data_IF_526817841711
#
_entry.id   IF_526817841711
#
_cell.length_a   1.000
_cell.length_b   1.000
_cell.length_c   1.000
_cell.angle_alpha   90.00
_cell.angle_beta   90.00
_cell.angle_gamma   90.00
#
_symmetry.space_group_name_H-M   'P 1'
#
loop_
_entity.id
_entity.type
_entity.pdbx_description
1 polymer ?
#
# COMPACT_ATOMS: atom_id res chain seq x y z
N UNK A 1 -14.89 -4.03 -2.57
CA UNK A 1 -15.21 -5.45 -3.09
C UNK A 1 -16.86 -5.48 -2.65
N UNK A 2 -18.00 -5.47 -3.05
CA UNK A 2 -18.90 -5.99 -2.88
C UNK A 2 -19.08 -7.92 -2.75
N UNK A 3 -18.53 -8.18 -2.75
CA UNK A 3 -18.52 -9.61 -3.09
C UNK A 3 -19.14 -10.48 -1.66
N UNK A 4 -19.95 -11.44 -2.11
CA UNK A 4 -20.67 -12.36 -0.99
C UNK A 4 -20.26 -13.64 -1.29
N UNK A 5 -19.79 -14.22 0.01
CA UNK A 5 -19.47 -15.57 -0.35
C UNK A 5 -20.81 -16.58 0.30
N UNK A 6 -20.99 -17.22 -0.88
CA UNK A 6 -22.05 -18.30 -0.10
C UNK A 6 -21.22 -19.86 0.10
N UNK A 7 -21.07 -20.27 0.96
CA UNK A 7 -20.75 -21.68 2.10
C UNK A 7 -20.96 -22.21 2.54
N UNK A 8 -20.96 -23.86 1.46
CA UNK A 8 -21.11 -24.90 2.08
C UNK A 8 -20.71 -25.05 3.68
N UNK A 9 -20.75 -26.22 4.49
CA UNK A 9 -20.29 -26.82 5.65
C UNK A 9 -19.18 -27.47 5.38
N UNK A 10 -17.88 -27.44 6.20
CA UNK A 10 -16.25 -27.55 6.45
C UNK A 10 -16.01 -28.88 5.85
N UNK A 11 -16.88 -30.44 6.16
CA UNK A 11 -16.77 -31.29 4.93
C UNK A 11 -17.66 -31.79 4.05
N UNK A 12 -17.42 -31.00 2.71
CA UNK A 12 -18.42 -30.67 1.78
C UNK A 12 -18.56 -31.62 0.97
N UNK A 13 -19.58 -32.18 1.33
CA UNK A 13 -20.42 -33.00 0.27
C UNK A 13 -21.13 -32.49 -0.91
N UNK A 14 -21.71 -33.27 -1.83
CA UNK A 14 -22.43 -32.73 -3.32
C UNK A 14 -23.32 -32.08 -2.79
N UNK A 15 -24.18 -31.97 -2.00
CA UNK A 15 -25.49 -30.84 -1.67
C UNK A 15 -24.91 -29.88 -1.41
N UNK A 16 -23.92 -29.60 -0.06
CA UNK A 16 -22.77 -28.54 0.16
C UNK A 16 -22.58 -27.54 -1.35
N UNK A 17 -22.23 -28.15 -1.87
CA UNK A 17 -21.19 -27.63 -3.26
C UNK A 17 -22.27 -27.37 -4.36
N UNK A 18 -23.03 -27.91 -4.36
CA UNK A 18 -24.33 -27.68 -5.54
C UNK A 18 -25.47 -26.42 -4.79
N UNK A 19 -25.57 -26.52 -3.55
CA UNK A 19 -26.24 -25.36 -3.29
C UNK A 19 -25.87 -23.88 -3.12
N UNK A 20 -24.15 -24.42 -2.79
CA UNK A 20 -23.58 -22.97 -3.04
C UNK A 20 -23.34 -22.75 -4.13
N UNK A 21 -23.19 -23.17 -4.94
CA UNK A 21 -23.18 -22.97 -6.90
C UNK A 21 -24.49 -22.35 -7.31
N UNK A 22 -25.71 -23.00 -7.08
CA UNK A 22 -26.42 -23.14 -7.51
C UNK A 22 -27.44 -21.66 -7.05
N UNK A 23 -27.19 -21.48 -5.57
CA UNK A 23 -27.49 -20.12 -4.59
C UNK A 23 -27.11 -18.92 -5.39
N UNK A 24 -25.80 -19.08 -5.33
CA UNK A 24 -24.97 -18.03 -6.35
C UNK A 24 -24.95 -17.50 -7.37
N UNK A 25 -25.37 -18.68 -8.37
CA UNK A 25 -25.92 -18.37 -9.79
C UNK A 25 -27.71 -17.78 -9.83
N UNK A 26 -28.28 -17.93 -8.99
CA UNK A 26 -29.53 -17.43 -8.52
C UNK A 26 -29.67 -15.51 -8.32
N UNK A 27 -28.88 -15.82 -7.16
CA UNK A 27 -28.53 -14.39 -6.93
C UNK A 27 -27.72 -13.24 -7.99
N UNK A 28 -26.79 -13.79 -8.76
CA UNK A 28 -26.16 -13.28 -9.43
C UNK A 28 -27.40 -13.58 -10.94
N UNK A 29 -28.32 -13.82 -10.99
CA UNK A 29 -29.48 -13.49 -11.74
C UNK A 29 -30.54 -12.38 -11.63
N UNK A 30 -30.47 -12.43 -10.33
CA UNK A 30 -31.31 -11.28 -9.50
C UNK A 30 -30.93 -10.10 -9.59
N UNK A 31 -29.58 -9.83 -9.58
CA UNK A 31 -28.73 -8.84 -10.45
C UNK A 31 -28.29 -7.45 -9.58
N UNK A 32 -28.29 -7.88 -7.99
CA UNK A 32 -27.60 -6.36 -7.78
C UNK A 32 -26.34 -6.42 -6.79
N UNK A 33 -25.73 -7.35 -6.61
CA UNK A 33 -24.58 -8.31 -5.72
C UNK A 33 -23.89 -9.14 -6.34
N UNK A 34 -22.68 -8.84 -6.11
CA UNK A 34 -21.76 -10.50 -6.66
C UNK A 34 -21.44 -11.52 -5.73
N UNK A 35 -22.33 -12.68 -5.92
CA UNK A 35 -21.98 -13.93 -5.49
C UNK A 35 -21.14 -14.94 -5.72
N UNK A 36 -20.47 -15.13 -4.86
CA UNK A 36 -19.61 -16.17 -5.41
C UNK A 36 -19.59 -17.72 -4.35
N UNK A 37 -19.51 -18.49 -5.29
CA UNK A 37 -19.73 -20.20 -4.40
C UNK A 37 -18.59 -20.14 -3.89
N UNK A 38 -17.79 -20.58 -3.04
CA UNK A 38 -16.85 -21.43 -2.19
C UNK A 38 -17.32 -22.38 -1.04
N UNK A 39 -15.91 -23.39 -1.18
CA UNK A 39 -15.95 -24.65 -0.64
C UNK A 39 -14.86 -24.40 1.00
N UNK A 40 -15.50 -25.13 1.71
CA UNK A 40 -14.52 -25.39 2.88
C UNK A 40 -13.92 -26.46 3.00
N UNK A 41 -12.91 -26.69 2.45
CA UNK A 41 -11.78 -27.72 2.10
C UNK A 41 -12.06 -28.46 0.91
N UNK A 42 -11.79 -30.10 0.94
CA UNK A 42 -11.28 -30.76 -0.38
C UNK A 42 -12.89 -31.27 -0.64
N UNK A 43 -13.31 -31.49 -2.05
CA UNK A 43 -13.99 -31.56 -2.64
C UNK A 43 -13.46 -33.17 -2.91
N UNK A 44 -14.79 -33.81 -2.59
CA UNK A 44 -15.02 -35.76 -2.81
C UNK A 44 -14.60 -36.14 -4.56
N UNK A 45 -14.09 -36.97 -4.88
CA UNK A 45 -14.25 -37.38 -6.27
C UNK A 45 -15.47 -37.56 -7.24
N UNK A 46 -16.56 -37.69 -5.69
CA UNK A 46 -17.94 -38.32 -6.21
C UNK A 46 -18.66 -36.50 -6.87
N UNK A 47 -18.33 -35.66 -5.96
CA UNK A 47 -18.61 -33.92 -6.57
C UNK A 47 -17.70 -34.03 -7.51
N UNK A 48 -16.33 -34.13 -7.40
CA UNK A 48 -15.17 -33.84 -8.77
C UNK A 48 -16.01 -34.39 -10.03
N UNK A 49 -16.56 -35.75 -10.45
CA UNK A 49 -16.86 -36.32 -11.25
C UNK A 49 -18.08 -35.68 -11.90
N UNK A 50 -19.22 -35.11 -11.06
CA UNK A 50 -20.28 -34.88 -10.80
C UNK A 50 -19.93 -33.23 -12.07
N UNK A 51 -19.37 -32.34 -11.57
CA UNK A 51 -18.52 -30.73 -11.12
C UNK A 51 -18.51 -31.19 -13.09
N UNK A 52 -17.32 -31.93 -13.55
CA UNK A 52 -16.82 -32.48 -14.43
C UNK A 52 -18.05 -33.00 -15.95
N UNK A 53 -18.78 -33.99 -15.42
CA UNK A 53 -19.72 -34.01 -16.25
C UNK A 53 -20.92 -33.06 -16.65
N UNK A 54 -21.15 -31.79 -16.26
CA UNK A 54 -21.88 -30.91 -16.35
C UNK A 54 -21.19 -29.58 -16.58
N UNK A 55 -20.07 -29.79 -16.50
CA UNK A 55 -19.10 -28.96 -16.80
C UNK A 55 -18.59 -27.78 -16.46
N UNK A 56 -18.82 -28.15 -14.88
CA UNK A 56 -18.18 -26.58 -14.20
C UNK A 56 -17.52 -27.13 -13.63
N UNK A 57 -16.41 -26.09 -12.87
CA UNK A 57 -15.09 -26.14 -12.11
C UNK A 57 -15.71 -25.52 -10.51
N UNK A 58 -15.00 -26.34 -9.68
CA UNK A 58 -14.84 -26.28 -8.83
C UNK A 58 -15.05 -25.23 -7.92
N UNK A 59 -15.71 -24.65 -7.27
CA UNK A 59 -16.29 -23.56 -6.92
C UNK A 59 -14.76 -22.79 -5.55
N UNK A 60 -14.45 -21.43 -5.63
CA UNK A 60 -13.40 -21.22 -4.78
C UNK A 60 -12.73 -21.93 -3.78
N UNK A 61 -11.75 -22.53 -2.99
CA UNK A 61 -11.59 -22.64 -1.49
C UNK A 61 -11.88 -21.53 -0.96
N UNK A 62 -11.81 -21.22 0.28
CA UNK A 62 -12.01 -20.92 1.67
C UNK A 62 -11.96 -21.20 2.66
N UNK A 63 -10.76 -21.15 3.17
CA UNK A 63 -10.63 -21.44 5.16
C UNK A 63 -11.03 -20.71 5.60
N UNK A 64 -11.22 -19.17 5.51
CA UNK A 64 -11.34 -18.30 6.95
C UNK A 64 -11.85 -17.27 6.03
N UNK A 65 -12.91 -16.45 6.55
CA UNK A 65 -13.59 -15.42 6.43
C UNK A 65 -13.14 -13.94 7.35
N UNK A 66 -11.90 -14.06 8.42
CA UNK A 66 -11.82 -12.98 9.02
C UNK A 66 -10.96 -11.65 8.16
N UNK A 67 -11.36 -10.66 8.44
CA UNK A 67 -11.16 -9.69 7.69
C UNK A 67 -9.72 -9.63 7.63
N UNK A 68 -9.10 -9.05 6.63
CA UNK A 68 -7.22 -9.11 6.49
C UNK A 68 -7.11 -7.54 5.67
N UNK A 69 -5.84 -7.15 5.77
CA UNK A 69 -5.67 -5.56 5.59
C UNK A 69 -5.75 -5.28 4.16
N UNK A 70 -5.92 -6.21 3.28
CA UNK A 70 -6.70 -6.17 1.64
C UNK A 70 -7.88 -5.84 1.81
N UNK A 71 -8.82 -5.90 2.90
CA UNK A 71 -10.18 -6.05 3.11
C UNK A 71 -10.24 -4.50 4.14
N UNK A 72 -9.18 -3.66 4.08
CA UNK A 72 -9.40 -2.04 4.43
C UNK A 72 -9.53 -1.27 3.14
N UNK A 73 -9.88 -0.23 3.84
CA UNK A 73 -10.04 1.42 3.12
C UNK A 73 -8.54 2.05 3.56
N UNK A 74 -7.74 1.28 3.04
CA UNK A 74 -6.08 2.27 3.65
C UNK A 74 -5.50 2.86 2.36
N UNK A 75 -5.14 4.12 3.08
CA UNK A 75 -4.78 5.21 1.94
C UNK A 75 -3.48 4.81 1.16
N UNK A 76 -3.39 5.28 -0.05
CA UNK A 76 -2.20 5.16 -1.18
C UNK A 76 -1.72 6.19 -1.25
N UNK A 77 -0.96 6.91 -0.27
CA UNK A 77 0.31 7.95 -1.06
C UNK A 77 1.36 7.53 -1.61
N UNK A 78 1.58 8.71 -2.64
CA UNK A 78 2.71 8.25 -3.40
C UNK A 78 4.20 7.61 -2.45
N UNK A 79 4.46 7.04 -2.40
CA UNK A 79 5.87 6.19 -1.89
C UNK A 79 6.95 6.94 -2.72
N UNK A 80 8.01 7.58 -1.89
CA UNK A 80 8.99 8.06 -2.55
C UNK A 80 10.51 7.30 -2.65
N UNK A 81 11.05 7.18 -3.57
CA UNK A 81 12.40 7.02 -3.44
C UNK A 81 13.49 7.60 -3.02
N UNK A 82 14.30 6.40 -1.90
CA UNK A 82 15.00 7.27 -1.02
C UNK A 82 16.46 7.79 -1.74
N UNK A 83 16.32 8.39 -2.81
CA UNK A 83 16.97 9.15 -3.36
C UNK A 83 16.85 10.67 -3.73
N UNK A 84 15.26 10.81 -3.44
CA UNK A 84 14.36 11.78 -3.01
C UNK A 84 15.23 13.09 -2.37
N UNK A 85 15.29 14.01 -2.55
CA UNK A 85 15.47 15.35 -1.87
C UNK A 85 14.56 15.67 -0.65
N UNK A 86 14.87 16.09 0.53
CA UNK A 86 14.22 16.56 1.92
C UNK A 86 13.02 17.76 1.16
N UNK A 87 13.50 18.18 -0.03
CA UNK A 87 12.70 19.66 -0.06
C UNK A 87 11.77 18.76 -0.59
N UNK A 88 11.62 18.35 -1.79
CA UNK A 88 10.20 17.36 -2.81
C UNK A 88 9.88 16.47 -1.55
N UNK A 89 10.13 16.10 -0.74
CA UNK A 89 9.48 15.20 0.26
C UNK A 89 7.96 15.87 1.14
N UNK A 90 8.99 16.77 1.41
CA UNK A 90 8.25 17.67 2.40
C UNK A 90 6.99 18.31 1.62
N UNK A 91 7.62 19.11 0.80
CA UNK A 91 6.45 19.76 -0.35
C UNK A 91 4.90 18.90 -0.80
N UNK A 92 5.74 17.43 -1.14
CA UNK A 92 4.78 16.02 -1.10
C UNK A 92 3.54 15.88 0.04
N UNK A 93 4.72 15.67 1.08
CA UNK A 93 3.72 15.72 2.25
C UNK A 93 2.83 17.06 2.80
N UNK A 94 2.82 18.29 2.49
CA UNK A 94 1.71 19.09 2.38
C UNK A 94 0.97 19.05 1.54
N UNK A 95 1.31 19.03 0.18
CA UNK A 95 0.75 18.79 -0.67
C UNK A 95 -0.62 17.80 -0.73
N UNK A 96 -0.22 16.30 -0.07
CA UNK A 96 -1.36 15.50 0.39
C UNK A 96 -1.52 15.54 1.48
N UNK A 97 -1.31 16.27 2.78
CA UNK A 97 -1.80 16.91 3.89
C UNK A 97 -1.02 15.30 4.62
N UNK A 98 -0.14 14.33 4.14
CA UNK A 98 0.02 13.44 4.82
C UNK A 98 1.10 13.64 5.94
N UNK A 99 1.71 13.12 7.26
CA UNK A 99 2.96 13.19 8.12
C UNK A 99 4.07 11.63 7.78
N UNK A 100 3.70 11.51 7.37
CA UNK A 100 4.85 10.00 7.50
C UNK A 100 4.37 9.93 5.95
N UNK A 101 5.31 9.15 4.93
CA UNK A 101 5.74 8.55 3.86
C UNK A 101 6.04 7.00 3.47
N UNK A 102 5.81 6.30 3.32
CA UNK A 102 6.82 5.29 2.89
C UNK A 102 8.02 5.63 1.98
N UNK A 103 9.20 5.39 2.06
CA UNK A 103 10.36 5.41 1.27
C UNK A 103 10.75 4.29 0.82
N UNK A 104 11.01 4.16 -0.56
CA UNK A 104 11.22 2.64 -1.13
C UNK A 104 12.57 2.65 -1.84
N UNK A 105 13.18 1.52 -2.28
CA UNK A 105 14.25 1.53 -2.95
C UNK A 105 13.49 1.17 -4.52
N UNK A 106 14.48 1.59 -5.62
CA UNK A 106 14.50 1.22 -7.01
C UNK A 106 13.20 0.05 -7.38
N UNK A 107 13.36 -0.82 -6.74
CA UNK A 107 12.48 -2.17 -6.86
C UNK A 107 10.94 -1.74 -6.67
N UNK A 108 11.23 -0.77 -5.87
CA UNK A 108 9.60 -0.92 -4.97
C UNK A 108 9.28 -1.41 -3.56
N UNK A 109 10.85 -1.82 -2.98
CA UNK A 109 10.58 -2.21 -1.89
C UNK A 109 11.13 -1.84 -0.91
N UNK A 110 10.74 -1.41 0.00
CA UNK A 110 10.65 -0.89 1.33
C UNK A 110 11.85 -0.94 1.59
N UNK A 111 12.21 1.00 2.09
CA UNK A 111 13.41 0.97 2.15
C UNK A 111 13.06 1.38 3.76
N UNK A 112 12.26 2.49 4.07
CA UNK A 112 11.57 2.57 5.58
C UNK A 112 10.49 3.47 5.15
N UNK A 113 10.70 4.51 6.30
CA UNK A 113 9.42 5.42 6.31
C UNK A 113 10.39 7.02 6.99
N UNK A 114 9.40 8.11 6.67
CA UNK A 114 10.15 9.40 6.78
C UNK A 114 8.39 9.92 6.99
N UNK A 115 8.87 10.94 8.48
CA UNK A 115 7.98 11.24 8.95
C UNK A 115 8.72 13.05 9.09
N UNK A 116 7.39 13.63 8.91
CA UNK A 116 8.13 15.17 8.87
C UNK A 116 8.60 15.77 10.07
N UNK A 117 8.43 14.92 10.86
CA UNK A 117 9.57 14.67 12.38
C UNK A 117 10.70 14.78 11.88
N UNK A 118 11.08 14.04 11.61
CA UNK A 118 12.56 13.23 10.88
C UNK A 118 13.27 14.25 9.88
N UNK A 119 12.55 15.12 8.85
CA UNK A 119 13.08 15.88 8.16
C UNK A 119 13.38 17.21 9.22
N UNK A 120 11.79 17.54 9.93
CA UNK A 120 12.50 18.75 11.04
C UNK A 120 13.59 18.53 12.02
N UNK A 121 13.10 17.64 12.25
CA UNK A 121 14.74 16.51 13.35
C UNK A 121 16.04 17.24 12.95
N UNK A 122 15.85 16.40 11.72
CA UNK A 122 17.62 16.50 10.63
C UNK A 122 17.97 17.77 10.36
N UNK A 123 16.82 18.93 9.99
CA UNK A 123 17.30 20.36 9.63
C UNK A 123 18.22 20.83 10.24
N UNK A 124 17.47 20.72 11.77
CA UNK A 124 18.14 21.17 13.10
C UNK A 124 19.34 20.49 14.18
N UNK A 125 19.47 19.65 13.02
CA UNK A 125 21.23 18.55 13.29
C UNK A 125 22.34 19.91 12.29
N UNK A 126 21.58 19.90 10.95
CA UNK A 126 22.89 21.07 10.33
C UNK A 126 22.81 22.28 10.45
N UNK A 127 22.25 22.84 11.65
CA UNK A 127 22.36 23.97 12.38
C UNK A 127 23.96 23.88 13.18
N UNK A 128 23.94 22.53 13.90
CA UNK A 128 25.02 22.46 14.82
C UNK A 128 25.71 22.10 14.16
N UNK A 129 26.03 21.19 13.02
CA UNK A 129 27.15 20.73 11.93
C UNK A 129 26.75 21.10 10.44
N UNK A 130 27.35 22.00 10.12
CA UNK A 130 27.16 22.26 9.04
C UNK A 130 27.71 21.76 8.00
N UNK A 131 28.23 20.39 7.95
CA UNK A 131 28.48 19.27 6.59
C UNK A 131 27.73 18.89 5.96
N UNK A 132 27.91 19.06 5.10
CA UNK A 132 27.07 17.59 3.99
C UNK A 132 28.32 16.93 3.27
N UNK A 133 27.24 15.39 3.45
CA UNK A 133 27.96 14.37 2.69
C UNK A 133 27.13 13.55 2.06
N UNK A 134 27.93 13.85 0.50
CA UNK A 134 27.70 13.45 -0.55
C UNK A 134 26.93 13.30 -0.95
N UNK A 135 26.15 14.95 -1.01
CA UNK A 135 24.73 14.98 -1.74
C UNK A 135 25.09 14.79 -3.36
N UNK A 136 24.32 14.20 -4.43
CA UNK A 136 24.46 14.42 -5.56
C UNK A 136 24.05 15.59 -5.93
N UNK A 137 25.19 16.18 -6.84
CA UNK A 137 24.99 17.54 -7.50
C UNK A 137 23.38 17.79 -8.24
N UNK A 138 22.74 16.78 -9.13
CA UNK A 138 21.64 16.95 -9.59
C UNK A 138 20.66 17.48 -8.42
N UNK A 139 20.53 17.21 -7.03
CA UNK A 139 19.69 17.38 -5.76
C UNK A 139 20.34 18.86 -5.81
N UNK A 140 21.31 19.32 -5.39
CA UNK A 140 21.84 20.65 -5.27
C UNK A 140 21.21 21.70 -6.17
N UNK A 141 21.64 21.28 -7.54
CA UNK A 141 21.02 22.09 -8.63
C UNK A 141 19.34 22.21 -8.84
N UNK A 142 18.60 20.75 -8.28
CA UNK A 142 17.16 21.18 -8.25
C UNK A 142 16.62 22.12 -7.38
N UNK A 143 17.27 21.80 -6.32
CA UNK A 143 16.85 22.72 -5.12
C UNK A 143 17.01 24.14 -5.21
N UNK A 144 18.58 24.76 -5.67
CA UNK A 144 18.83 25.83 -5.72
C UNK A 144 17.98 26.37 -6.90
N UNK A 145 17.63 25.89 -8.07
CA UNK A 145 17.40 26.01 -9.39
C UNK A 145 18.54 26.71 -10.19
N UNK A 146 19.67 26.04 -9.56
CA UNK A 146 20.55 26.87 -10.09
C UNK A 146 21.62 25.33 -11.77
N UNK A 147 23.08 26.25 -11.76
CA UNK A 147 23.43 25.66 -13.51
C UNK A 147 24.90 25.45 -13.08
N UNK A 148 25.39 24.06 -13.80
CA UNK A 148 26.55 23.95 -13.53
C UNK A 148 27.35 25.35 -14.52
N UNK A 149 28.16 25.82 -14.06
CA UNK A 149 29.30 26.88 -15.44
C UNK A 149 30.37 26.28 -16.04
N UNK A 150 30.86 24.98 -15.45
CA UNK A 150 32.24 25.03 -15.78
C UNK A 150 32.24 23.17 -16.34
N UNK A 151 32.51 23.09 -17.40
CA UNK A 151 32.51 22.21 -18.17
C UNK A 151 33.26 21.06 -17.36
N UNK A 152 34.03 21.08 -16.04
CA UNK A 152 34.82 19.44 -15.71
C UNK A 152 33.76 19.03 -14.75
N UNK A 153 32.53 19.23 -14.16
CA UNK A 153 31.73 19.15 -12.94
C UNK A 153 30.73 17.99 -14.05
N UNK A 154 30.48 17.20 -13.63
CA UNK A 154 29.12 16.32 -13.62
C UNK A 154 27.98 16.39 -13.27
N UNK A 155 26.68 16.16 -13.80
CA UNK A 155 25.24 16.09 -12.74
C UNK A 155 25.85 15.04 -12.07
N UNK A 156 26.19 13.86 -12.17
CA UNK A 156 26.15 12.58 -11.17
C UNK A 156 27.39 12.85 -10.42
N UNK A 157 28.24 13.82 -9.77
CA UNK A 157 29.32 14.09 -9.15
C UNK A 157 28.52 14.17 -7.79
N UNK A 158 29.01 14.03 -6.77
CA UNK A 158 28.71 14.28 -5.51
C UNK A 158 29.52 15.34 -4.98
N UNK A 159 28.86 16.71 -4.07
CA UNK A 159 29.24 17.71 -3.35
C UNK A 159 29.10 16.91 -1.80
N UNK A 160 30.36 17.43 -0.74
CA UNK A 160 30.65 16.69 0.12
C UNK A 160 31.41 18.46 0.59
N UNK A 161 31.21 18.71 2.28
CA UNK A 161 32.01 19.54 2.57
C UNK A 161 30.87 20.85 3.86
N UNK A 162 31.79 21.31 4.17
CA UNK A 162 31.12 22.45 5.42
C UNK A 162 30.56 24.04 4.30
N UNK A 163 29.39 24.11 4.46
CA UNK A 163 28.66 25.09 3.99
C UNK A 163 28.84 26.54 4.79
N UNK A 164 29.60 27.59 4.03
CA UNK A 164 30.23 28.58 4.88
C UNK A 164 29.78 29.53 3.94
N UNK A 165 29.07 31.07 4.03
CA UNK A 165 28.86 31.89 3.24
C UNK A 165 30.53 32.69 3.53
N UNK A 166 30.29 33.57 1.95
CA UNK A 166 31.99 34.38 2.26
C UNK A 166 31.66 35.56 2.47
N UNK A 167 31.89 36.04 3.81
CA UNK A 167 32.21 36.92 3.99
C UNK A 167 33.19 37.82 4.07
N UNK A 168 33.88 38.91 4.28
CA UNK A 168 35.40 39.86 4.57
C UNK A 168 35.86 38.94 6.04
N UNK A 169 34.89 38.26 7.00
CA UNK A 169 35.28 38.15 8.05
C UNK A 169 35.42 36.64 8.36
N UNK A 170 34.59 36.14 7.54
CA UNK A 170 34.54 34.31 7.39
C UNK A 170 36.19 33.91 7.06
N UNK A 171 36.40 35.06 6.09
CA UNK A 171 37.79 34.27 5.60
C UNK A 171 39.29 33.83 6.21
N UNK A 172 39.04 34.10 7.77
CA UNK A 172 39.59 33.97 8.42
C UNK A 172 39.56 32.78 9.46
N UNK A 173 38.28 32.10 9.33
CA UNK A 173 37.49 31.23 10.08
C UNK A 173 38.37 29.15 9.04
N UNK A 174 38.49 28.97 10.11
CA UNK A 174 38.72 27.57 9.89
C UNK A 174 38.53 26.86 8.43
N UNK A 175 36.84 27.28 8.69
CA UNK A 175 35.88 26.21 7.64
C UNK A 175 36.06 26.79 6.44
N UNK A 176 36.57 28.02 6.19
CA UNK A 176 36.81 28.89 4.86
C UNK A 176 37.72 28.03 4.79
N UNK A 177 38.74 28.65 5.06
CA UNK A 177 39.81 27.24 4.88
C UNK A 177 40.36 26.27 4.53
N UNK A 178 39.35 25.62 4.87
CA UNK A 178 39.20 23.91 4.33
C UNK A 178 38.91 23.85 2.88
N UNK A 179 39.56 23.24 2.37
CA UNK A 179 39.37 22.63 0.63
C UNK A 179 38.13 21.61 0.74
N UNK A 180 37.72 21.49 1.57
CA UNK A 180 36.71 20.38 1.46
C UNK A 180 35.08 21.19 1.91
N UNK A 181 35.33 22.52 1.95
CA UNK A 181 34.24 23.95 1.75
C UNK A 181 33.01 23.82 0.71
N UNK A 182 31.81 23.77 0.75
CA UNK A 182 30.73 25.30 0.58
C UNK A 182 30.68 26.02 0.31
N UNK A 183 31.58 26.51 -0.63
CA UNK A 183 31.49 28.07 -0.23
C UNK A 183 30.35 29.27 -0.75
N UNK A 184 29.25 30.04 -0.33
CA UNK A 184 28.55 30.54 -0.98
C UNK A 184 29.15 32.05 -1.33
N UNK A 185 29.14 32.22 -2.29
CA UNK A 185 29.37 33.88 -2.51
C UNK A 185 28.54 34.53 -3.17
N UNK A 186 28.44 36.11 -3.12
CA UNK A 186 27.93 36.94 -3.91
C UNK A 186 28.61 37.66 -4.84
N UNK A 187 28.39 38.87 -4.78
CA UNK A 187 29.13 39.78 -6.10
C UNK A 187 30.53 40.60 -5.02
N UNK A 188 31.10 39.60 -4.57
CA UNK A 188 32.47 39.45 -3.64
C UNK A 188 33.81 39.03 -4.39
N UNK A 189 34.18 39.49 -5.63
CA UNK A 189 35.15 38.98 -6.53
C UNK A 189 36.43 38.33 -5.60
N UNK A 190 36.95 38.99 -4.72
CA UNK A 190 38.11 38.67 -4.05
C UNK A 190 37.71 37.48 -3.06
N UNK A 191 36.46 37.24 -2.79
CA UNK A 191 35.83 35.82 -2.24
C UNK A 191 36.06 34.56 -3.03
N UNK A 192 35.42 34.93 -4.45
CA UNK A 192 35.61 33.47 -5.56
C UNK A 192 36.67 33.29 -5.89
N UNK A 193 38.23 34.42 -6.01
CA UNK A 193 39.33 34.11 -6.21
C UNK A 193 40.09 33.57 -4.95
N UNK A 194 39.84 34.08 -4.13
CA UNK A 194 40.31 33.12 -2.82
C UNK A 194 39.93 31.41 -2.56
N UNK A 195 38.43 31.46 -2.85
CA UNK A 195 38.31 30.13 -2.88
C UNK A 195 38.52 29.31 -3.78
N UNK A 196 38.70 29.83 -4.92
CA UNK A 196 39.27 28.97 -5.79
C UNK A 196 40.85 28.95 -5.66
N UNK A 197 41.55 29.34 -5.36
CA UNK A 197 43.40 29.57 -4.57
C UNK A 197 42.88 28.36 -3.74
N UNK A 198 42.08 28.08 -2.63
CA UNK A 198 42.17 26.56 -2.09
C UNK A 198 41.54 25.52 -2.39
N UNK A 199 41.02 25.77 -3.89
CA UNK A 199 40.51 24.66 -4.39
C UNK A 199 39.47 23.91 -3.69
N UNK A 200 38.33 24.74 -3.46
CA UNK A 200 37.30 24.00 -2.18
C UNK A 200 36.15 23.61 -3.56
N UNK A 201 36.06 22.83 -2.47
CA UNK A 201 34.90 21.53 -3.32
C UNK A 201 33.71 22.23 -4.32
N UNK A 202 33.21 23.19 -3.76
CA UNK A 202 32.07 23.91 -4.35
C UNK A 202 32.03 24.93 -4.34
N UNK A 203 31.55 26.11 -5.72
CA UNK A 203 31.44 27.47 -5.34
C UNK A 203 29.87 27.63 -5.57
N UNK A 204 28.72 28.09 -4.81
CA UNK A 204 28.01 28.64 -5.31
C UNK A 204 27.32 30.06 -5.47
N UNK A 205 27.72 30.27 -6.71
CA UNK A 205 27.48 31.98 -7.04
C UNK A 205 25.69 32.48 -6.83
N UNK A 206 25.58 33.20 -5.78
CA UNK A 206 24.46 33.86 -5.53
C UNK A 206 24.02 35.15 -5.98
N UNK A 207 23.19 34.88 -6.84
CA UNK A 207 22.63 36.45 -7.97
C UNK A 207 23.64 37.06 -8.35
N UNK A 208 24.61 36.00 -9.33
CA UNK A 208 26.06 36.59 -9.43
C UNK A 208 26.64 36.44 -10.47
N UNK A 209 26.64 36.86 -11.64
CA UNK A 209 27.22 35.98 -13.12
C UNK A 209 28.82 35.59 -12.66
N UNK A 210 29.07 34.64 -13.49
CA UNK A 210 30.48 34.48 -13.65
C UNK A 210 31.23 35.20 -13.94
N UNK A 211 32.60 35.51 -14.30
CA UNK A 211 33.49 36.05 -14.99
C UNK A 211 34.38 35.07 -15.68
N UNK A 212 34.29 35.04 -17.07
CA UNK A 212 35.42 33.95 -17.71
C UNK A 212 36.45 33.54 -16.83
N UNK A 213 37.17 34.27 -16.40
CA UNK A 213 38.41 33.96 -15.60
C UNK A 213 38.34 33.21 -14.37
N UNK A 214 36.91 33.36 -13.71
CA UNK A 214 36.88 32.09 -12.87
C UNK A 214 36.58 30.51 -13.29
N UNK A 215 35.84 30.91 -14.28
CA UNK A 215 35.76 29.31 -14.91
C UNK A 215 37.36 28.38 -15.66
N UNK A 216 37.87 29.59 -16.03
CA UNK A 216 39.02 29.24 -16.57
C UNK A 216 39.95 28.66 -15.58
N UNK A 217 39.91 29.07 -14.09
CA UNK A 217 40.80 28.78 -13.03
C UNK A 217 39.89 28.33 -12.10
N UNK A 218 39.09 27.43 -12.25
CA UNK A 218 38.16 26.41 -11.85
C UNK A 218 38.68 25.39 -11.41
N UNK A 219 40.03 24.43 -12.07
CA UNK A 219 40.37 23.17 -11.74
C UNK A 219 39.36 22.44 -11.31
N UNK A 220 39.55 21.86 -10.51
CA UNK A 220 38.26 20.69 -10.01
C UNK A 220 37.51 21.07 -9.01
N UNK A 221 37.33 22.84 -8.94
CA UNK A 221 36.22 23.26 -7.70
C UNK A 221 35.05 23.25 -8.82
N UNK A 222 33.93 22.77 -8.41
CA UNK A 222 32.73 22.84 -9.09
C UNK A 222 31.68 24.39 -8.54
N UNK A 223 31.57 24.83 -9.58
CA UNK A 223 31.12 25.96 -10.15
C UNK A 223 28.96 26.13 -10.54
N UNK A 224 28.90 26.57 -9.36
CA UNK A 224 27.10 26.53 -9.64
C UNK A 224 26.56 28.01 -9.23
N UNK A 225 25.63 28.24 -10.31
CA UNK A 225 25.15 29.69 -10.36
C UNK A 225 23.63 29.08 -9.70
N UNK A 226 23.05 30.42 -9.08
CA UNK A 226 21.86 30.46 -8.33
C UNK A 226 21.38 31.70 -8.68
N UNK A 227 19.70 32.32 -8.60
CA UNK A 227 19.15 33.08 -8.73
C UNK A 227 18.87 33.71 -7.32
N UNK A 228 19.05 32.73 -6.56
CA UNK A 228 18.96 32.92 -4.67
C UNK A 228 19.75 33.84 -4.28
N UNK A 229 19.96 34.20 -3.30
CA UNK A 229 20.29 35.28 -2.18
C UNK A 229 21.30 34.29 -1.47
N UNK A 230 22.25 34.41 -1.03
CA UNK A 230 23.11 33.69 -0.02
C UNK A 230 22.26 33.11 1.24
N UNK A 231 21.88 33.97 1.83
CA UNK A 231 20.99 33.93 3.06
C UNK A 231 19.42 32.34 2.89
N UNK A 232 18.99 32.78 1.55
CA UNK A 232 18.29 31.43 0.98
C UNK A 232 19.28 30.28 0.87
N UNK A 233 20.14 30.70 -0.21
CA UNK A 233 20.77 29.77 -0.47
C UNK A 233 21.41 28.40 1.16
N UNK A 234 22.22 29.21 1.92
CA UNK A 234 22.27 28.68 3.28
C UNK A 234 21.10 27.33 3.69
N UNK A 235 19.65 28.13 3.62
CA UNK A 235 18.76 27.24 4.24
C UNK A 235 18.29 25.96 3.30
N UNK A 236 18.28 26.01 1.99
CA UNK A 236 18.02 25.75 1.11
C UNK A 236 18.84 24.04 0.88
N UNK A 237 19.98 24.43 0.97
CA UNK A 237 21.19 23.65 0.20
C UNK A 237 21.06 22.12 1.40
N UNK A 238 21.10 22.07 2.33
CA UNK A 238 20.74 20.62 3.33
C UNK A 238 19.40 20.28 2.70
N UNK A 239 18.32 20.89 2.32
CA UNK A 239 17.05 20.35 1.60
C UNK A 239 17.73 19.73 0.36
N UNK A 240 18.38 19.71 0.10
CA UNK A 240 19.22 18.69 -1.64
C UNK A 240 19.19 17.49 -0.85
N UNK A 241 19.78 17.43 0.23
CA UNK A 241 20.57 15.76 1.18
C UNK A 241 18.66 14.55 0.63
N UNK A 242 19.81 13.56 0.08
CA UNK A 242 18.71 12.66 -0.01
C UNK A 242 17.51 11.79 1.24
N UNK A 243 16.23 12.05 1.04
CA UNK A 243 15.40 11.78 2.12
C UNK A 243 16.12 10.01 2.79
N UNK A 244 17.33 9.43 1.87
CA UNK A 244 17.70 8.52 2.67
C UNK A 244 18.39 8.35 4.06
N UNK A 245 18.57 9.76 4.10
CA UNK A 245 19.94 9.60 5.72
C UNK A 245 18.29 10.27 7.00
N UNK A 246 17.65 10.85 6.80
CA UNK A 246 16.63 11.24 7.49
C UNK A 246 15.95 10.12 7.89
N UNK A 247 15.66 9.18 6.77
CA UNK A 247 14.67 7.58 6.85
C UNK A 247 14.80 7.29 8.22
N UNK A 248 13.54 6.60 9.01
CA UNK A 248 14.38 5.46 9.64
C UNK A 248 13.80 4.30 8.84
N UNK A 249 14.95 3.53 9.17
CA UNK A 249 14.90 1.84 8.95
C UNK A 249 15.21 0.75 9.40
N UNK A 250 15.38 1.03 10.48
CA UNK A 250 15.41 0.00 11.50
C UNK A 250 13.97 -0.21 12.64
N UNK A 251 13.78 -1.45 12.55
CA UNK A 251 12.62 -1.70 13.10
C UNK A 251 11.28 -0.76 12.84
N UNK A 252 11.00 -0.65 11.37
CA UNK A 252 10.19 -0.16 10.73
C UNK A 252 9.02 -1.71 10.68
N UNK A 253 7.83 -0.91 11.56
CA UNK A 253 6.66 -1.97 11.15
C UNK A 253 6.19 -1.79 9.77
N UNK A 254 5.57 -2.83 9.41
CA UNK A 254 4.80 -2.83 8.23
C UNK A 254 3.85 -4.42 8.30
N UNK A 255 3.24 -4.44 7.29
CA UNK A 255 1.76 -5.10 7.38
C UNK A 255 1.78 -5.78 5.82
N UNK A 256 1.22 -6.57 5.71
CA UNK A 256 1.07 -7.24 4.90
C UNK A 256 -0.08 -7.66 4.56
N UNK A 257 -0.80 -7.52 2.74
CA UNK A 257 -2.34 -7.96 2.19
C UNK A 257 -2.86 -8.81 2.92
N UNK A 258 -2.08 -9.84 3.32
CA UNK A 258 -2.63 -11.36 3.74
C UNK A 258 -2.64 -11.04 5.25
N UNK A 259 -2.32 -9.81 6.17
CA UNK A 259 -2.23 -10.45 7.80
C UNK A 259 -4.00 -9.95 8.25
N UNK A 260 -4.13 -10.70 9.45
CA UNK A 260 -5.50 -10.39 9.91
C UNK A 260 -5.56 -9.52 10.78
N UNK A 261 -7.26 -8.39 10.57
CA UNK A 261 -6.94 -7.79 11.46
C UNK A 261 -7.14 -7.46 12.84
N UNK A 262 -7.43 -8.21 13.36
CA UNK A 262 -6.95 -8.77 15.03
C UNK A 262 -5.51 -8.96 15.42
N UNK A 263 -4.59 -9.15 14.49
CA UNK A 263 -3.30 -9.81 14.53
C UNK A 263 -2.54 -7.96 14.66
N UNK A 264 -2.95 -7.39 13.42
CA UNK A 264 -2.34 -5.93 13.06
C UNK A 264 -3.03 -4.94 14.22
N UNK A 265 -3.97 -5.05 14.78
CA UNK A 265 -4.79 -4.48 15.81
C UNK A 265 -4.04 -4.25 17.36
N UNK A 266 -3.29 -6.05 17.60
CA UNK A 266 -3.12 -6.27 18.93
C UNK A 266 -1.36 -5.17 18.89
N UNK A 267 -0.41 -5.56 17.49
CA UNK A 267 0.73 -5.05 17.38
C UNK A 267 0.74 -3.39 17.13
N UNK A 268 -0.64 -2.43 16.27
CA UNK A 268 -0.68 -1.39 16.41
C UNK A 268 -1.08 -0.41 17.65
N UNK A 269 -1.48 -1.39 18.81
CA UNK A 269 -1.51 -0.99 20.13
C UNK A 269 -0.46 -0.66 20.93
N UNK A 270 0.58 -1.76 20.85
CA UNK A 270 2.03 -2.03 21.51
C UNK A 270 2.66 -1.10 20.81
N UNK A 271 2.61 -0.34 19.63
CA UNK A 271 3.07 0.43 18.92
C UNK A 271 3.19 2.02 19.06
N UNK A 272 4.28 3.06 19.30
CA UNK A 272 3.50 4.25 19.03
C UNK A 272 3.48 5.25 18.14
N UNK A 273 3.65 4.00 16.59
CA UNK A 273 3.83 4.61 14.95
C UNK A 273 2.40 5.12 14.86
N UNK A 274 2.33 6.12 14.14
CA UNK A 274 1.21 6.62 13.29
C UNK A 274 0.90 5.69 12.11
N UNK A 275 2.11 5.82 11.35
CA UNK A 275 1.33 5.05 9.55
C UNK A 275 2.22 3.96 9.75
N UNK A 276 2.00 3.07 9.43
CA UNK A 276 2.39 1.67 8.75
C UNK A 276 2.30 1.29 7.56
N UNK A 277 3.58 1.03 6.85
CA UNK A 277 3.21 0.91 5.14
C UNK A 277 2.84 -0.51 5.05
N UNK A 278 1.82 -0.96 4.24
CA UNK A 278 1.42 -2.17 3.75
C UNK A 278 2.44 -2.24 2.53
N UNK A 279 2.64 -3.72 2.59
CA UNK A 279 3.34 -4.73 1.20
C UNK A 279 2.18 -5.59 0.88
N UNK A 280 2.50 -6.17 -0.39
CA UNK A 280 2.07 -6.98 -1.42
C UNK A 280 2.78 -7.97 -0.91
N UNK A 281 2.23 -9.52 -1.74
CA UNK A 281 2.95 -11.06 -1.97
C UNK A 281 4.47 -10.66 -2.14
N UNK A 282 5.00 -9.83 -3.44
CA UNK A 282 6.38 -9.02 -4.03
C UNK A 282 7.05 -8.53 -2.75
N UNK A 283 6.64 -7.67 -1.68
CA UNK A 283 7.57 -6.85 -0.59
C UNK A 283 7.01 -5.68 -0.78
N UNK A 284 6.40 -5.19 -2.15
CA UNK A 284 6.60 -4.10 -2.60
C UNK A 284 5.23 -3.12 -1.82
N UNK A 285 5.84 -2.11 -1.46
CA UNK A 285 4.69 -0.87 -0.82
C UNK A 285 3.70 -0.73 -2.03
N UNK A 286 2.54 -0.87 -1.17
CA UNK A 286 1.26 -0.30 -2.06
C UNK A 286 0.19 0.30 -1.12
N UNK A 287 0.75 1.03 0.16
CA UNK A 287 -0.15 1.93 0.83
C UNK A 287 0.42 1.81 2.12
N UNK A 288 -0.49 2.82 3.05
CA UNK A 288 0.13 3.09 4.34
C UNK A 288 -1.44 2.69 5.27
N UNK A 289 -1.28 2.23 6.69
CA UNK A 289 -2.35 1.31 7.26
C UNK A 289 -2.03 2.59 8.49
N UNK A 290 -3.27 2.96 9.34
CA UNK A 290 -3.09 3.81 10.29
C UNK A 290 -4.61 3.74 10.98
N UNK A 291 -3.93 3.83 12.83
CA UNK A 291 -5.40 3.18 13.62
C UNK A 291 -6.78 3.86 13.56
N UNK A 292 -6.69 4.61 12.59
CA UNK A 292 -8.27 5.34 11.81
C UNK A 292 -8.90 3.86 11.33
N UNK A 293 -8.02 3.64 10.09
CA UNK A 293 -8.30 2.06 9.18
C UNK A 293 -9.07 1.31 9.87
N UNK A 294 -8.49 0.78 11.43
CA UNK A 294 -8.93 -0.82 12.43
C UNK A 294 -10.06 -0.20 12.83
N UNK A 295 -10.50 1.20 12.95
CA UNK A 295 -11.81 1.11 13.69
C UNK A 295 -13.27 0.79 13.00
N UNK A 296 -13.34 0.49 11.62
CA UNK A 296 -14.36 0.29 11.40
C UNK A 296 -13.77 -0.82 9.92
N UNK A 297 -13.40 -1.77 10.36
CA UNK A 297 -12.78 -2.78 9.11
C UNK A 297 -14.24 -3.80 8.34
N UNK A 298 -14.27 -3.36 7.08
CA UNK A 298 -15.53 -4.56 6.67
C UNK A 298 -15.36 -5.90 6.45
N UNK A 299 -16.45 -6.29 7.46
CA UNK A 299 -16.96 -7.29 7.66
C UNK A 299 -16.97 -8.29 6.03
N UNK A 300 -16.53 -9.47 5.70
CA UNK A 300 -16.50 -10.22 4.58
C UNK A 300 -18.25 -10.53 5.31
N UNK A 301 -18.82 -10.71 4.11
CA UNK A 301 -20.21 -10.96 4.28
C UNK A 301 -20.16 -12.61 3.33
N UNK A 302 -21.27 -12.99 4.36
CA UNK A 302 -21.64 -14.95 3.82
C UNK A 302 -23.03 -15.01 3.89
N UNK A 303 -22.97 -16.10 2.84
CA UNK A 303 -24.55 -16.66 2.85
C UNK A 303 -24.36 -18.51 3.48
N UNK A 304 -24.63 -18.64 4.59
CA UNK A 304 -24.51 -20.18 4.85
C UNK A 304 -25.40 -21.05 4.23
N UNK A 305 -25.43 -21.99 3.46
CA UNK A 305 -26.16 -23.05 2.81
C UNK A 305 -25.53 -24.53 3.44
N UNK A 306 -26.82 -25.39 3.48
CA UNK A 306 -26.57 -26.77 3.75
C UNK A 306 -25.80 -26.73 5.74
N UNK A 307 -25.71 -25.90 6.26
CA UNK A 307 -25.45 -26.07 7.84
C UNK A 307 -25.83 -25.06 8.39
N UNK A 308 -25.82 -25.19 9.68
CA UNK A 308 -26.34 -24.04 10.74
C UNK A 308 -25.55 -23.82 11.90
N UNK A 309 -24.76 -24.69 12.09
CA UNK A 309 -23.49 -25.14 13.20
C UNK A 309 -22.49 -24.48 13.12
N UNK A 310 -21.75 -23.74 13.93
CA UNK A 310 -20.68 -23.41 14.29
C UNK A 310 -19.29 -24.36 13.88
N UNK A 311 -19.58 -25.18 14.46
CA UNK A 311 -18.54 -26.62 14.67
C UNK A 311 -18.45 -27.25 12.89
N UNK A 312 -19.22 -26.77 12.01
CA UNK A 312 -19.25 -26.93 10.79
C UNK A 312 -18.92 -25.74 9.85
N UNK A 313 -19.01 -24.56 10.80
CA UNK A 313 -18.74 -23.41 9.08
C UNK A 313 -17.35 -22.83 9.20
N UNK A 314 -17.27 -22.31 8.31
CA UNK A 314 -15.80 -21.74 7.76
C UNK A 314 -15.17 -20.70 9.11
N UNK A 315 -13.94 -20.93 9.59
CA UNK A 315 -13.37 -20.49 10.40
C UNK A 315 -13.51 -18.80 10.05
N UNK A 316 -13.36 -18.05 11.65
CA UNK A 316 -14.01 -16.25 11.55
C UNK A 316 -15.44 -16.11 11.12
N UNK A 317 -16.14 -17.35 10.90
CA UNK A 317 -17.49 -16.73 11.02
C UNK A 317 -17.90 -15.59 11.61
N UNK A 318 -17.91 -15.79 13.00
CA UNK A 318 -18.11 -14.61 13.66
C UNK A 318 -17.54 -13.50 13.89
N UNK A 319 -16.66 -13.25 12.99
CA UNK A 319 -16.23 -12.33 12.08
C UNK A 319 -16.51 -11.90 11.39
N UNK A 320 -17.65 -12.17 10.55
CA UNK A 320 -17.77 -11.87 9.10
C UNK A 320 -19.50 -11.56 9.72
N UNK A 321 -20.29 -10.97 8.40
CA UNK A 321 -21.62 -10.16 8.20
C UNK A 321 -22.48 -11.49 7.59
N UNK A 322 -23.07 -12.42 8.42
CA UNK A 322 -24.38 -13.14 8.01
C UNK A 322 -25.51 -12.73 7.04
N UNK A 323 -25.62 -12.91 5.98
CA UNK A 323 -26.85 -12.07 5.37
C UNK A 323 -28.22 -13.39 5.15
N UNK A 324 -27.64 -14.48 5.26
CA UNK A 324 -28.62 -15.49 5.01
C UNK A 324 -28.42 -16.75 5.41
N UNK A 325 -29.22 -17.80 6.07
CA UNK A 325 -29.07 -19.08 5.96
C UNK A 325 -29.99 -20.08 5.32
N UNK A 326 -29.59 -20.65 4.30
CA UNK A 326 -30.42 -21.65 3.71
C UNK A 326 -30.44 -23.51 4.10
N UNK A 327 -31.02 -23.79 4.44
CA UNK A 327 -30.41 -24.92 5.48
C UNK A 327 -31.82 -26.21 5.28
N UNK A 328 -31.70 -27.77 5.36
CA UNK A 328 -32.38 -28.54 5.56
C UNK A 328 -32.58 -29.53 6.97
N UNK A 329 -31.27 -28.80 7.56
CA UNK A 329 -30.90 -29.76 9.36
C UNK A 329 -31.86 -29.03 10.13
N UNK A 330 -31.42 -30.09 11.47
CA UNK A 330 -32.34 -29.52 12.71
C UNK A 330 -31.65 -27.89 12.75
N UNK A 331 -31.82 -26.80 13.63
CA UNK A 331 -31.48 -25.63 13.86
C UNK A 331 -30.68 -25.83 15.16
N UNK A 332 -29.46 -25.71 15.23
CA UNK A 332 -27.87 -25.76 15.84
C UNK A 332 -27.66 -24.32 16.79
N UNK A 333 -26.61 -23.65 16.84
CA UNK A 333 -26.23 -22.57 17.62
C UNK A 333 -25.54 -21.60 16.89
N UNK A 334 -25.53 -21.01 15.62
CA UNK A 334 -25.33 -20.09 15.13
C UNK A 334 -26.01 -18.92 15.48
N UNK A 335 -25.45 -17.59 15.71
CA UNK A 335 -25.18 -16.47 16.00
C UNK A 335 -25.39 -15.37 15.48
N UNK A 336 -26.18 -14.51 14.94
CA UNK A 336 -26.45 -12.81 14.26
C UNK A 336 -25.98 -12.05 15.34
N UNK A 337 -25.56 -11.08 14.37
CA UNK A 337 -25.71 -9.66 15.72
C UNK A 337 -26.62 -8.87 14.86
N UNK A 338 -27.68 -9.05 13.78
CA UNK A 338 -28.87 -8.77 13.43
C UNK A 338 -29.72 -9.45 12.59
N UNK A 339 -31.16 -9.34 12.90
CA UNK A 339 -32.11 -10.14 12.39
C UNK A 339 -31.31 -10.52 10.92
N UNK A 340 -31.48 -11.85 10.25
CA UNK A 340 -31.20 -12.35 9.10
C UNK A 340 -32.63 -13.19 8.31
N UNK A 341 -32.25 -13.02 6.98
CA UNK A 341 -33.48 -13.68 6.47
C UNK A 341 -32.81 -15.63 6.85
N UNK A 342 -33.71 -16.39 7.04
CA UNK A 342 -33.81 -17.97 7.11
C UNK A 342 -34.25 -18.81 6.55
N UNK A 343 -33.77 -19.85 6.05
CA UNK A 343 -34.66 -20.29 5.19
C UNK A 343 -34.69 -22.01 5.56
N UNK A 344 -35.57 -22.52 6.57
CA UNK A 344 -35.02 -24.05 7.02
C UNK A 344 -36.28 -24.71 6.37
N UNK A 345 -36.11 -25.58 6.01
CA UNK A 345 -37.46 -26.59 5.31
C UNK A 345 -37.15 -28.40 5.50
N UNK A 346 -38.26 -29.25 6.12
CA UNK A 346 -37.80 -30.44 6.42
C UNK A 346 -37.68 -31.15 4.87
N UNK A 347 -37.04 -30.99 4.01
CA UNK A 347 -36.96 -31.25 2.92
C UNK A 347 -35.56 -32.22 2.89
N UNK A 348 -35.26 -33.41 1.85
CA UNK A 348 -34.15 -34.09 1.62
C UNK A 348 -33.03 -33.51 1.24
N UNK A 349 -32.49 -32.63 0.79
CA UNK A 349 -31.40 -31.78 0.57
C UNK A 349 -31.58 -30.13 0.60
N UNK A 350 -30.85 -29.26 0.76
CA UNK A 350 -30.42 -27.83 0.64
C UNK A 350 -31.06 -27.59 -0.95
N UNK A 351 -30.29 -28.43 -1.60
CA UNK A 351 -30.50 -28.01 -3.38
C UNK A 351 -32.21 -27.64 -3.93
N UNK A 352 -32.83 -28.68 -2.40
CA UNK A 352 -34.16 -28.92 -3.30
C UNK A 352 -35.38 -27.64 -2.86
N UNK A 353 -34.58 -27.13 -1.68
CA UNK A 353 -34.73 -25.64 -1.11
C UNK A 353 -34.48 -24.37 -2.41
N UNK A 354 -33.38 -24.60 -2.91
CA UNK A 354 -33.02 -24.06 -3.82
C UNK A 354 -33.53 -23.94 -5.21
N UNK A 355 -34.10 -24.64 -5.33
CA UNK A 355 -34.79 -25.18 -6.92
C UNK A 355 -36.19 -24.64 -6.89
N UNK A 356 -36.87 -24.58 -5.34
CA UNK A 356 -38.29 -23.75 -4.96
C UNK A 356 -38.24 -22.56 -5.09
N UNK A 357 -36.68 -21.64 -4.81
CA UNK A 357 -36.16 -20.37 -5.01
C UNK A 357 -36.40 -20.09 -6.31
N UNK A 358 -35.94 -20.72 -7.32
CA UNK A 358 -35.49 -20.66 -8.63
C UNK A 358 -36.97 -20.38 -8.81
N UNK A 359 -38.36 -21.29 -9.22
CA UNK A 359 -39.46 -21.14 -9.29
C UNK A 359 -40.26 -19.98 -8.47
N UNK A 360 -39.80 -19.61 -7.34
CA UNK A 360 -40.25 -17.91 -6.77
C UNK A 360 -40.13 -17.14 -7.59
N UNK A 361 -38.91 -16.94 -8.21
CA UNK A 361 -38.52 -15.75 -8.56
C UNK A 361 -38.65 -15.80 -10.29
N UNK A 362 -39.14 -16.72 -10.43
CA UNK A 362 -39.28 -16.76 -11.97
C UNK A 362 -37.90 -17.02 -12.78
N UNK A 363 -36.91 -17.59 -12.23
CA UNK A 363 -35.57 -17.66 -12.59
C UNK A 363 -35.54 -19.07 -13.53
N UNK A 364 -34.91 -19.17 -14.73
CA UNK A 364 -34.83 -20.38 -14.95
C UNK A 364 -33.50 -20.25 -15.13
N UNK A 365 -32.73 -21.88 -14.46
CA UNK A 365 -31.40 -22.24 -14.03
C UNK A 365 -30.94 -22.31 -15.58
N UNK A 366 -29.66 -22.75 -15.86
CA UNK A 366 -29.50 -23.20 -16.97
C UNK A 366 -29.45 -24.16 -17.36
N UNK A 367 -29.58 -24.91 -18.55
CA UNK A 367 -29.84 -26.75 -18.52
C UNK A 367 -28.51 -27.28 -17.75
N UNK A 368 -27.50 -26.83 -17.82
CA UNK A 368 -26.00 -27.65 -17.02
C UNK A 368 -26.71 -27.14 -15.20
N UNK A 369 -26.64 -26.33 -14.86
CA UNK A 369 -27.08 -26.18 -13.79
C UNK A 369 -28.75 -26.77 -13.13
N UNK A 370 -29.64 -26.92 -14.04
CA UNK A 370 -30.95 -28.16 -13.81
C UNK A 370 -30.70 -29.23 -13.63
N UNK A 371 -29.44 -30.30 -14.43
CA UNK A 371 -29.21 -31.14 -14.38
C UNK A 371 -28.64 -31.43 -13.56
N UNK A 372 -27.36 -30.51 -12.95
CA UNK A 372 -26.67 -30.23 -11.38
C UNK A 372 -27.50 -30.60 -10.43
N UNK A 373 -28.46 -29.54 -10.05
CA UNK A 373 -29.81 -29.61 -8.62
C UNK A 373 -30.68 -30.51 -9.21
N UNK A 374 -31.41 -31.15 -10.31
CA UNK A 374 -32.05 -32.21 -10.36
C UNK A 374 -31.75 -33.66 -9.86
N UNK A 375 -30.71 -33.83 -9.93
CA UNK A 375 -29.73 -35.18 -9.45
C UNK A 375 -29.92 -35.45 -8.10
N UNK A 376 -29.76 -34.54 -7.20
CA UNK A 376 -29.86 -34.53 -5.82
C UNK A 376 -30.88 -33.97 -5.08
N UNK A 377 -31.80 -33.17 -5.48
CA UNK A 377 -33.36 -33.03 -5.34
C UNK A 377 -34.05 -33.80 -6.16
N UNK A 378 -35.18 -34.54 -5.21
CA UNK A 378 -36.28 -35.36 -5.84
C UNK A 378 -37.05 -34.12 -6.21
N UNK A 379 -36.64 -33.72 -7.30
CA UNK A 379 -37.66 -32.45 -7.64
C UNK A 379 -38.01 -32.99 -8.80
N UNK A 380 -39.08 -33.86 -9.10
CA UNK A 380 -39.90 -33.37 -10.77
C UNK A 380 -40.11 -31.80 -11.48
N UNK A 381 -39.22 -31.64 -12.10
CA UNK A 381 -39.44 -30.54 -12.89
C UNK A 381 -40.49 -30.79 -13.76
N UNK A 382 -41.98 -29.96 -14.19
CA UNK A 382 -42.62 -30.47 -15.34
C UNK A 382 -41.96 -30.19 -16.22
N UNK A 383 -42.43 -31.08 -17.35
CA UNK A 383 -41.86 -31.24 -18.97
C UNK A 383 -41.03 -30.11 -19.60
N UNK A 384 -40.10 -30.25 -19.28
CA UNK A 384 -39.19 -29.23 -20.59
C UNK A 384 -39.23 -29.28 -21.95
N UNK A 385 -39.91 -30.40 -22.37
CA UNK A 385 -40.77 -31.04 -23.46
C UNK A 385 -41.45 -29.92 -24.17
N UNK A 386 -41.95 -28.71 -24.37
CA UNK A 386 -42.39 -27.97 -25.73
C UNK A 386 -41.90 -26.46 -25.36
N UNK A 387 -40.90 -26.24 -26.13
CA UNK A 387 -40.76 -24.84 -26.94
C UNK A 387 -39.67 -24.63 -27.77
#
# INVERSE_FOLDING_TARGET
MNEIFVVGHRNPDTDSIVAAMSYAALRNALGDREYTAACLGHISDETQRMLDKFGFEPPRQINDVRTQVRDLDFDTPPALNSSVTMNRAWRMMREQKVSVIPVINEDGTLHGTLSAGDIASYSLLTIIDPHIDDVPLYNVLSVLEGKILNEDAELFDCIAGNVVIALPQSCDTLLFNDPDSIVLCGDQPDMVERALKLGVNCIVLCQTEAKKQWLENAGKTCIVSTPFDAARVAKLIYQAIPISRPCHTEDTICFHLSDYIDDVREEVLKSRYRCYPVLDENEKVVGTLSRYHLLRPRRKRVVLVDHNEKSQAVAGLEQAEILEIIDHHRLADIQTAQPIRMRNEPVGSTTTIICGMYQEHGVMPSPAMAGHTVRHGHVQIPDLHEA
#
